data_IF_955542292308
#
_entry.id   IF_955542292308
#
_cell.length_a   1.000
_cell.length_b   1.000
_cell.length_c   1.000
_cell.angle_alpha   90.00
_cell.angle_beta   90.00
_cell.angle_gamma   90.00
#
_symmetry.space_group_name_H-M   'P 1'
#
loop_
_entity.id
_entity.type
_entity.pdbx_description
1 polymer ?
#
# COMPACT_ATOMS: atom_id res chain seq x y z
N UNK A 1 26.83 -12.58 -11.53
CA UNK A 1 27.87 -12.58 -11.20
C UNK A 1 28.80 -13.66 -11.46
N UNK A 2 30.12 -14.25 -12.08
CA UNK A 2 30.34 -15.53 -12.17
C UNK A 2 30.81 -16.21 -10.63
N UNK A 3 30.43 -17.21 -10.73
CA UNK A 3 30.99 -18.20 -9.74
C UNK A 3 32.67 -19.24 -9.81
N UNK A 4 33.07 -19.16 -11.07
CA UNK A 4 34.07 -19.65 -11.93
C UNK A 4 35.51 -18.39 -11.63
N UNK A 5 36.05 -18.60 -10.25
CA UNK A 5 37.17 -17.37 -10.13
C UNK A 5 38.12 -18.02 -9.80
N UNK A 6 39.02 -18.64 -11.61
CA UNK A 6 40.03 -19.39 -11.67
C UNK A 6 41.47 -18.49 -11.72
N UNK A 7 42.00 -18.96 -10.57
CA UNK A 7 43.49 -17.61 -10.86
C UNK A 7 44.21 -18.18 -12.12
N UNK A 8 44.25 -17.49 -12.61
CA UNK A 8 44.78 -17.46 -14.10
C UNK A 8 46.51 -17.54 -14.18
N UNK A 9 47.12 -17.62 -12.83
CA UNK A 9 48.75 -18.17 -12.77
C UNK A 9 48.65 -19.68 -12.74
N UNK A 10 47.44 -19.90 -13.10
CA UNK A 10 47.50 -22.04 -12.58
C UNK A 10 47.77 -22.26 -14.54
N UNK A 11 47.35 -21.97 -15.26
CA UNK A 11 46.78 -22.47 -16.49
C UNK A 11 47.69 -21.77 -17.32
N UNK A 12 48.19 -22.37 -18.49
CA UNK A 12 48.95 -21.39 -19.85
C UNK A 12 48.04 -21.17 -21.06
N UNK A 13 46.56 -21.54 -20.67
CA UNK A 13 45.71 -21.32 -21.69
C UNK A 13 43.79 -21.75 -21.55
N UNK A 14 43.40 -21.05 -21.91
CA UNK A 14 41.73 -21.20 -21.83
C UNK A 14 41.33 -22.78 -22.52
N UNK A 15 42.48 -23.52 -23.27
CA UNK A 15 42.12 -24.75 -23.05
C UNK A 15 42.46 -25.79 -22.44
N UNK A 16 43.39 -25.51 -21.33
CA UNK A 16 43.92 -25.82 -20.22
C UNK A 16 42.79 -25.76 -19.39
N UNK A 17 42.22 -24.59 -19.29
CA UNK A 17 41.53 -24.49 -18.08
C UNK A 17 40.07 -25.04 -18.75
N UNK A 18 39.55 -25.04 -20.16
CA UNK A 18 38.68 -25.76 -20.30
C UNK A 18 38.70 -27.12 -20.30
N UNK A 19 39.84 -28.12 -20.36
CA UNK A 19 39.86 -29.50 -19.88
C UNK A 19 39.85 -29.55 -18.88
N UNK A 20 40.52 -29.32 -17.65
CA UNK A 20 40.21 -29.15 -16.55
C UNK A 20 38.82 -29.06 -16.11
N UNK A 21 38.08 -27.99 -16.41
CA UNK A 21 36.81 -27.92 -15.75
C UNK A 21 35.95 -29.20 -16.29
N UNK A 22 36.11 -29.80 -17.68
CA UNK A 22 35.52 -30.84 -18.14
C UNK A 22 35.74 -32.49 -17.43
N UNK A 23 36.86 -33.10 -16.97
CA UNK A 23 37.27 -33.93 -16.74
C UNK A 23 37.16 -33.94 -14.97
N UNK A 24 37.60 -32.71 -14.41
CA UNK A 24 36.89 -32.82 -13.04
C UNK A 24 35.28 -33.34 -12.92
N UNK A 25 34.41 -33.13 -14.10
CA UNK A 25 33.45 -33.51 -13.58
C UNK A 25 33.15 -35.14 -12.97
N UNK A 26 32.29 -34.60 -12.12
CA UNK A 26 31.49 -36.36 -11.32
C UNK A 26 29.70 -36.33 -11.95
N UNK A 27 29.31 -37.32 -11.81
CA UNK A 27 27.91 -37.78 -12.26
C UNK A 27 27.20 -37.48 -13.21
N UNK A 28 26.06 -36.73 -13.38
CA UNK A 28 25.19 -36.37 -14.87
C UNK A 28 25.86 -35.30 -15.47
N UNK A 29 26.69 -34.48 -14.56
CA UNK A 29 27.50 -33.15 -15.27
C UNK A 29 28.84 -34.66 -16.04
N UNK A 30 29.60 -35.24 -15.18
CA UNK A 30 30.90 -35.79 -16.12
C UNK A 30 30.03 -36.50 -17.68
N UNK A 31 29.05 -36.66 -17.55
CA UNK A 31 28.18 -37.20 -18.74
C UNK A 31 27.82 -36.11 -19.85
N UNK A 32 27.59 -35.16 -19.45
CA UNK A 32 27.24 -34.17 -20.14
C UNK A 32 28.67 -33.55 -20.75
N UNK A 33 29.94 -33.31 -19.88
CA UNK A 33 30.75 -33.31 -20.47
C UNK A 33 31.50 -33.74 -21.24
N UNK A 34 31.84 -35.18 -21.42
CA UNK A 34 32.04 -36.37 -22.38
C UNK A 34 32.61 -35.86 -23.32
N UNK A 35 31.01 -35.29 -24.18
CA UNK A 35 31.11 -35.03 -25.62
C UNK A 35 32.17 -34.14 -26.26
N UNK A 36 32.30 -33.11 -25.06
CA UNK A 36 33.23 -31.73 -25.34
C UNK A 36 34.34 -31.98 -24.99
N UNK A 37 34.59 -32.95 -24.10
CA UNK A 37 36.14 -33.28 -24.35
C UNK A 37 37.26 -33.41 -25.53
N UNK A 38 36.61 -34.28 -26.71
CA UNK A 38 37.69 -34.48 -27.46
C UNK A 38 37.30 -33.59 -29.04
N UNK A 39 36.59 -32.32 -28.49
CA UNK A 39 36.49 -31.14 -29.20
C UNK A 39 37.01 -30.41 -28.81
N UNK A 40 38.01 -30.51 -27.62
CA UNK A 40 38.58 -29.24 -27.18
C UNK A 40 39.77 -29.01 -28.48
N UNK A 41 39.74 -27.43 -28.38
CA UNK A 41 41.14 -26.89 -29.52
C UNK A 41 40.60 -27.09 -30.83
N UNK A 42 39.33 -27.88 -31.44
CA UNK A 42 39.04 -28.40 -32.43
C UNK A 42 38.40 -27.03 -33.31
N UNK A 43 38.65 -26.55 -34.69
CA UNK A 43 37.08 -24.89 -35.36
C UNK A 43 35.98 -25.39 -34.79
N UNK A 44 35.42 -26.89 -34.65
CA UNK A 44 34.11 -26.91 -34.39
C UNK A 44 33.37 -26.76 -32.71
N UNK A 45 34.42 -26.61 -32.06
CA UNK A 45 34.33 -26.79 -30.70
C UNK A 45 33.01 -25.28 -30.01
N UNK A 46 32.29 -25.67 -29.44
CA UNK A 46 31.31 -24.68 -28.20
C UNK A 46 31.82 -23.96 -28.08
N UNK A 47 32.58 -24.87 -26.57
CA UNK A 47 33.49 -24.69 -25.62
C UNK A 47 34.79 -24.00 -25.85
N UNK A 48 34.96 -22.47 -26.41
CA UNK A 48 36.15 -22.08 -26.27
C UNK A 48 37.19 -21.06 -25.42
N UNK A 49 36.26 -20.89 -24.53
CA UNK A 49 36.56 -20.09 -23.39
C UNK A 49 35.85 -20.19 -21.94
N UNK A 50 36.41 -19.99 -20.77
CA UNK A 50 35.74 -20.00 -19.61
C UNK A 50 34.09 -19.58 -19.72
N UNK A 51 33.84 -18.03 -20.28
CA UNK A 51 32.69 -17.94 -20.78
C UNK A 51 31.69 -18.69 -21.23
N UNK A 52 32.27 -19.23 -22.12
CA UNK A 52 31.29 -20.22 -23.23
C UNK A 52 30.98 -21.51 -22.51
N UNK A 53 31.76 -22.26 -21.75
CA UNK A 53 31.77 -23.22 -20.51
C UNK A 53 30.49 -22.79 -19.59
N UNK A 54 30.70 -21.64 -19.02
CA UNK A 54 29.77 -21.28 -18.49
C UNK A 54 28.34 -21.13 -18.84
N UNK A 55 28.64 -20.84 -19.95
CA UNK A 55 26.78 -20.74 -20.45
C UNK A 55 26.45 -21.45 -21.05
N UNK A 56 27.08 -22.64 -21.50
CA UNK A 56 26.65 -23.68 -22.00
C UNK A 56 25.95 -24.51 -20.78
N UNK A 57 27.09 -24.92 -19.49
CA UNK A 57 26.83 -25.57 -18.02
C UNK A 57 25.44 -25.04 -17.65
N UNK A 58 25.58 -23.66 -17.59
CA UNK A 58 24.15 -23.19 -17.17
C UNK A 58 22.89 -23.73 -17.53
N UNK A 59 23.11 -23.65 -19.46
CA UNK A 59 21.63 -24.28 -19.97
C UNK A 59 21.33 -25.50 -19.62
N UNK A 60 22.26 -26.57 -19.38
CA UNK A 60 22.39 -27.79 -19.11
C UNK A 60 21.75 -28.23 -17.99
N UNK A 61 22.23 -27.47 -16.70
CA UNK A 61 22.20 -27.61 -15.63
C UNK A 61 21.24 -26.55 -14.77
N UNK A 62 21.20 -24.85 -14.68
CA UNK A 62 19.85 -24.21 -14.53
C UNK A 62 19.06 -24.47 -15.13
N UNK A 63 18.07 -24.76 -14.18
CA UNK A 63 16.09 -24.61 -13.86
C UNK A 63 15.58 -23.38 -14.26
N UNK A 64 15.09 -22.85 -15.82
CA UNK A 64 14.41 -21.63 -15.92
C UNK A 64 13.02 -21.54 -15.32
N UNK A 65 12.21 -22.66 -15.13
CA UNK A 65 11.19 -23.04 -14.72
C UNK A 65 11.23 -22.48 -13.25
N UNK A 66 12.28 -22.85 -12.41
CA UNK A 66 12.40 -22.44 -10.90
C UNK A 66 13.00 -21.04 -10.51
N UNK A 67 13.92 -20.78 -11.46
CA UNK A 67 14.35 -19.00 -11.36
C UNK A 67 12.94 -18.54 -11.49
N UNK A 68 11.99 -18.21 -12.73
CA UNK A 68 10.77 -17.70 -13.12
C UNK A 68 10.14 -17.89 -12.29
N UNK A 69 9.83 -19.17 -11.47
CA UNK A 69 9.02 -19.37 -10.22
C UNK A 69 9.22 -18.72 -9.07
N UNK A 70 10.67 -18.30 -9.36
CA UNK A 70 11.30 -17.42 -7.63
C UNK A 70 11.21 -15.89 -7.94
N UNK A 71 11.34 -15.89 -9.26
CA UNK A 71 10.92 -14.23 -9.69
C UNK A 71 9.32 -13.86 -9.46
N UNK A 72 8.36 -15.27 -9.64
CA UNK A 72 6.96 -14.41 -9.32
C UNK A 72 6.88 -14.69 -8.34
N UNK A 73 7.65 -15.69 -7.32
CA UNK A 73 7.36 -15.62 -5.72
C UNK A 73 7.83 -14.36 -5.25
N UNK A 74 9.03 -14.11 -5.53
CA UNK A 74 9.49 -12.61 -4.87
C UNK A 74 9.13 -11.41 -5.18
N UNK A 75 8.76 -10.97 -6.43
CA UNK A 75 7.75 -9.87 -7.01
C UNK A 75 6.04 -9.76 -6.16
N UNK A 76 5.72 -10.64 -5.41
CA UNK A 76 4.60 -11.08 -4.44
C UNK A 76 4.86 -11.18 -2.88
N UNK A 77 5.84 -11.49 -2.60
CA UNK A 77 6.30 -11.64 -1.07
C UNK A 77 6.09 -10.29 -0.75
N UNK A 78 5.52 -10.24 0.55
CA UNK A 78 5.12 -9.10 1.44
C UNK A 78 5.30 -9.78 2.88
N UNK A 79 5.69 -9.14 3.68
CA UNK A 79 5.67 -9.45 5.20
C UNK A 79 3.95 -9.44 5.36
N UNK A 80 3.90 -10.69 6.12
CA UNK A 80 2.58 -11.20 6.34
C UNK A 80 2.75 -11.40 8.12
N UNK A 81 3.48 -11.42 8.59
CA UNK A 81 4.12 -11.62 9.88
C UNK A 81 5.60 -10.93 10.66
N UNK A 82 6.18 -11.41 10.66
CA UNK A 82 7.18 -11.14 11.43
C UNK A 82 8.72 -10.65 10.56
N UNK A 83 8.95 -9.36 10.06
CA UNK A 83 10.19 -8.89 9.77
C UNK A 83 11.19 -9.64 9.59
N UNK A 84 11.38 -10.47 10.23
CA UNK A 84 12.35 -11.75 10.30
C UNK A 84 12.23 -12.93 9.64
N UNK A 85 10.74 -13.42 9.41
CA UNK A 85 9.96 -14.59 8.67
C UNK A 85 9.93 -13.85 7.02
N UNK A 86 9.64 -12.89 6.80
CA UNK A 86 9.67 -11.93 5.46
C UNK A 86 11.50 -11.84 5.09
N UNK A 87 12.09 -11.71 6.13
CA UNK A 87 13.85 -11.77 5.47
C UNK A 87 14.04 -12.49 5.35
N UNK A 88 14.07 -14.32 5.59
CA UNK A 88 14.32 -15.37 5.38
C UNK A 88 14.19 -16.02 3.79
N UNK A 89 12.48 -15.69 4.24
CA UNK A 89 11.66 -16.35 2.71
C UNK A 89 12.15 -15.41 1.62
N UNK A 90 12.66 -14.03 1.62
CA UNK A 90 12.91 -13.23 0.57
C UNK A 90 14.41 -13.81 0.23
N UNK A 91 15.16 -13.94 1.45
CA UNK A 91 16.64 -14.74 1.67
C UNK A 91 16.78 -16.00 0.64
N UNK A 92 15.69 -16.88 0.85
CA UNK A 92 15.55 -17.98 -0.10
C UNK A 92 15.17 -18.06 -1.42
N UNK A 93 14.68 -16.81 -1.83
CA UNK A 93 13.91 -16.82 -3.35
C UNK A 93 15.23 -16.30 -3.57
N UNK A 94 15.95 -15.08 -3.30
CA UNK A 94 17.29 -14.10 -3.45
C UNK A 94 18.02 -15.24 -4.38
N UNK A 95 19.17 -16.82 -3.49
CA UNK A 95 19.30 -17.19 -4.01
C UNK A 95 19.02 -17.46 -5.61
N UNK A 96 17.75 -17.72 -6.20
CA UNK A 96 17.50 -18.45 -7.47
C UNK A 96 17.68 -17.52 -8.43
N UNK A 97 17.35 -16.10 -8.02
CA UNK A 97 17.17 -15.00 -8.74
C UNK A 97 18.49 -14.18 -9.43
N UNK A 98 19.02 -13.75 -10.37
CA UNK A 98 19.93 -12.63 -10.92
C UNK A 98 19.76 -11.61 -11.19
N UNK A 99 18.86 -10.86 -9.81
CA UNK A 99 18.56 -9.68 -10.22
C UNK A 99 19.54 -8.56 -9.54
N UNK A 100 19.90 -7.44 -10.01
CA UNK A 100 20.56 -6.65 -9.41
C UNK A 100 20.19 -6.20 -8.01
N UNK A 101 21.73 -5.54 -7.19
CA UNK A 101 21.50 -5.38 -6.23
C UNK A 101 20.26 -3.81 -5.78
N UNK A 102 19.78 -3.37 -7.09
CA UNK A 102 19.29 -2.06 -6.61
C UNK A 102 17.48 -2.78 -6.67
N UNK A 103 17.02 -3.63 -7.61
CA UNK A 103 16.37 -4.50 -8.01
C UNK A 103 15.68 -4.85 -6.31
N UNK A 104 16.23 -5.66 -6.37
CA UNK A 104 16.22 -6.62 -4.89
C UNK A 104 16.04 -5.73 -3.21
N UNK A 105 16.88 -4.22 -3.41
CA UNK A 105 16.67 -3.62 -2.29
C UNK A 105 15.13 -3.30 -2.54
N UNK A 106 15.17 -2.34 -3.80
CA UNK A 106 13.37 -2.09 -3.90
C UNK A 106 12.73 -2.65 -3.48
N UNK A 107 12.36 -4.45 -4.26
CA UNK A 107 11.90 -5.35 -3.89
C UNK A 107 11.65 -5.69 -2.30
N UNK A 108 12.60 -5.87 -2.03
CA UNK A 108 12.46 -5.93 -0.10
C UNK A 108 11.67 -4.72 0.60
N UNK A 109 12.02 -3.36 0.09
CA UNK A 109 11.04 -2.18 0.50
C UNK A 109 10.19 -2.56 0.78
N UNK A 110 9.52 -2.59 -0.68
CA UNK A 110 7.82 -2.61 -1.34
C UNK A 110 7.24 -3.59 -0.27
N UNK A 111 7.65 -4.78 -0.17
CA UNK A 111 7.45 -6.22 0.82
C UNK A 111 6.90 -5.72 1.70
N UNK A 112 7.63 -4.86 2.06
CA UNK A 112 7.73 -4.54 3.61
C UNK A 112 6.34 -4.53 4.78
N UNK A 113 6.06 -4.42 5.72
CA UNK A 113 4.58 -4.02 6.32
C UNK A 113 4.74 -2.43 6.00
N UNK A 114 3.69 -1.90 6.24
CA UNK A 114 3.51 -0.34 5.83
C UNK A 114 3.88 0.40 7.23
N UNK A 115 3.79 -0.35 8.65
CA UNK A 115 4.47 0.73 9.55
C UNK A 115 6.02 0.87 9.82
N UNK A 116 6.60 -0.46 9.70
CA UNK A 116 7.99 -0.76 8.98
C UNK A 116 8.69 -0.12 7.51
N UNK A 117 8.02 0.23 6.90
CA UNK A 117 7.88 1.11 5.44
C UNK A 117 8.32 2.57 5.90
N UNK A 118 7.09 2.93 6.59
CA UNK A 118 6.97 4.07 7.14
C UNK A 118 8.17 4.34 8.06
N UNK A 119 8.52 3.71 8.75
CA UNK A 119 9.58 4.24 9.97
C UNK A 119 11.23 4.36 8.78
N UNK A 120 11.35 3.48 8.39
CA UNK A 120 12.51 2.96 7.65
C UNK A 120 13.07 4.49 6.28
N UNK A 121 11.17 4.83 5.71
CA UNK A 121 11.32 6.29 5.20
C UNK A 121 11.65 7.81 6.08
N UNK A 122 11.33 7.23 7.31
CA UNK A 122 11.50 8.48 8.54
C UNK A 122 13.36 8.43 8.82
N UNK A 123 13.71 7.69 8.31
CA UNK A 123 15.32 7.49 8.89
C UNK A 123 15.54 7.89 8.59
N UNK A 124 16.88 9.07 9.14
CA UNK A 124 17.57 10.14 8.62
C UNK A 124 18.80 9.43 7.83
N UNK A 125 19.66 8.66 7.83
CA UNK A 125 20.23 7.66 7.63
C UNK A 125 19.86 6.33 7.21
N UNK A 126 19.37 6.73 5.41
CA UNK A 126 19.04 5.43 4.80
C UNK A 126 20.10 4.63 4.65
N UNK A 127 19.73 2.97 4.80
CA UNK A 127 20.46 1.88 4.65
C UNK A 127 21.15 1.70 3.65
N UNK A 128 22.57 1.70 3.73
CA UNK A 128 23.40 1.76 2.43
C UNK A 128 23.47 0.90 1.45
N UNK A 129 22.55 -0.54 1.67
CA UNK A 129 22.33 -1.61 0.73
C UNK A 129 21.82 -2.68 1.84
N UNK A 130 21.20 -3.80 0.94
CA UNK A 130 20.37 -4.86 1.22
C UNK A 130 20.56 -5.16 2.95
N UNK A 131 21.82 -5.77 2.69
CA UNK A 131 21.87 -6.27 4.38
C UNK A 131 21.10 -5.51 5.21
N UNK A 132 22.09 -3.76 5.41
CA UNK A 132 21.44 -2.89 6.27
C UNK A 132 20.17 -2.79 6.86
N UNK A 133 19.48 -2.63 5.08
CA UNK A 133 18.17 -2.54 5.25
C UNK A 133 17.17 -3.42 5.61
N UNK A 134 17.71 -5.15 5.81
CA UNK A 134 17.08 -5.94 6.13
C UNK A 134 17.16 -6.19 8.18
N UNK A 135 18.46 -5.76 8.50
CA UNK A 135 18.33 -5.75 9.86
C UNK A 135 17.33 -4.00 10.33
N UNK A 136 17.75 -3.35 9.78
CA UNK A 136 17.00 -1.94 10.07
C UNK A 136 15.39 -2.44 10.46
N UNK A 137 14.73 -3.07 8.94
CA UNK A 137 13.42 -3.17 9.26
C UNK A 137 13.36 -5.07 10.33
N UNK A 138 14.01 -5.45 10.83
CA UNK A 138 13.27 -5.95 12.04
C UNK A 138 13.77 -5.72 13.11
N UNK A 139 14.57 -4.48 13.39
CA UNK A 139 14.73 -3.91 14.35
C UNK A 139 13.25 -3.02 14.50
N UNK A 140 13.31 -2.56 13.65
CA UNK A 140 12.07 -1.67 13.38
C UNK A 140 10.77 -2.63 13.83
N UNK A 141 10.80 -3.95 13.07
CA UNK A 141 9.63 -4.75 13.39
C UNK A 141 9.19 -4.89 15.00
N UNK A 142 10.30 -5.52 15.52
CA UNK A 142 10.24 -5.84 16.64
C UNK A 142 9.57 -4.68 17.99
N UNK A 143 10.62 -3.27 17.56
CA UNK A 143 10.10 -2.60 18.42
C UNK A 143 8.80 -1.68 17.99
N UNK A 144 8.33 -2.02 17.34
CA UNK A 144 6.77 -2.09 16.84
C UNK A 144 5.94 -2.78 17.92
N UNK A 145 6.43 -4.44 17.36
CA UNK A 145 5.28 -5.32 18.32
C UNK A 145 5.65 -5.03 19.55
N UNK A 146 6.75 -5.11 20.20
CA UNK A 146 7.15 -4.22 21.74
C UNK A 146 5.84 -2.89 21.77
N UNK A 147 5.98 -1.95 21.37
CA UNK A 147 5.41 -0.87 21.40
C UNK A 147 3.71 -1.16 21.64
N UNK A 148 3.41 -2.39 20.66
CA UNK A 148 1.98 -2.46 20.34
C UNK A 148 1.08 -3.00 21.64
N UNK A 149 2.44 -3.96 22.26
CA UNK A 149 2.53 -5.30 23.63
C UNK A 149 2.13 -4.52 25.10
N UNK A 150 3.08 -3.18 24.71
CA UNK A 150 2.91 -2.48 25.62
C UNK A 150 1.87 -1.08 26.19
N UNK A 151 1.14 -1.04 24.39
CA UNK A 151 0.07 0.25 25.10
C UNK A 151 -1.29 -0.01 26.20
N UNK A 152 -1.34 0.67 26.95
CA UNK A 152 -2.47 0.59 27.82
C UNK A 152 -3.72 0.23 27.07
N UNK A 153 -4.66 -0.80 27.82
CA UNK A 153 -5.96 -1.06 27.43
C UNK A 153 -6.49 0.35 27.14
N UNK A 154 -6.59 0.42 26.07
CA UNK A 154 -8.00 1.46 25.64
C UNK A 154 -8.97 1.37 26.75
N UNK A 155 -9.68 2.00 27.63
CA UNK A 155 -10.41 2.64 28.17
C UNK A 155 -11.81 1.96 27.51
N UNK A 156 -12.23 1.19 27.00
CA UNK A 156 -13.74 0.81 26.53
C UNK A 156 -14.19 1.79 26.60
N UNK A 157 -14.19 2.94 25.96
CA UNK A 157 -15.89 3.65 26.90
C UNK A 157 -16.78 2.91 26.86
N UNK A 158 -17.81 3.06 27.82
CA UNK A 158 -18.48 2.15 28.11
C UNK A 158 -19.40 1.62 26.66
N UNK A 159 -19.43 0.72 26.00
CA UNK A 159 -20.54 0.08 25.58
C UNK A 159 -21.77 -0.29 25.91
N UNK A 160 -22.54 0.96 25.26
CA UNK A 160 -23.87 0.75 25.95
C UNK A 160 -24.52 -0.38 25.44
N UNK A 161 -25.23 -1.36 26.38
CA UNK A 161 -25.51 -2.71 26.71
C UNK A 161 -26.10 -2.29 25.48
N UNK A 162 -26.19 -3.72 24.49
CA UNK A 162 -27.01 -4.19 23.29
C UNK A 162 -28.57 -4.34 23.79
N UNK A 163 -29.08 -3.17 23.60
CA UNK A 163 -30.96 -3.76 23.36
C UNK A 163 -31.36 -4.20 21.63
N UNK A 164 -31.84 -5.69 22.16
CA UNK A 164 -31.99 -6.38 20.62
C UNK A 164 -32.93 -5.35 19.49
N UNK A 165 -32.85 -5.39 18.34
CA UNK A 165 -33.74 -4.95 17.24
C UNK A 165 -34.87 -3.93 16.80
N UNK A 166 -34.41 -3.16 15.85
CA UNK A 166 -35.64 -3.38 14.95
C UNK A 166 -35.32 -1.76 14.35
N UNK A 167 -34.60 -1.80 13.09
CA UNK A 167 -34.51 -1.30 11.83
C UNK A 167 -34.29 0.22 11.59
N UNK A 168 -34.69 0.44 10.38
CA UNK A 168 -33.70 1.79 9.74
C UNK A 168 -34.14 3.31 9.52
N UNK A 169 -33.01 4.00 9.98
CA UNK A 169 -33.15 5.35 9.35
C UNK A 169 -31.41 5.38 9.61
N UNK A 170 -30.86 6.02 7.88
CA UNK A 170 -31.01 7.25 7.48
C UNK A 170 -30.51 8.67 8.28
N UNK A 171 -29.26 8.81 8.28
CA UNK A 171 -28.57 9.99 8.89
C UNK A 171 -29.05 11.13 8.67
N UNK A 172 -28.70 12.41 9.95
CA UNK A 172 -28.50 13.50 9.51
C UNK A 172 -27.70 14.45 10.47
N UNK A 173 -26.79 14.78 9.70
CA UNK A 173 -26.22 16.09 10.59
C UNK A 173 -26.18 16.52 11.96
N UNK A 174 -24.85 16.12 12.85
CA UNK A 174 -23.91 17.55 13.48
C UNK A 174 -25.31 18.50 13.69
N UNK A 175 -24.90 19.19 14.74
CA UNK A 175 -25.61 20.35 15.34
C UNK A 175 -25.62 20.20 16.88
N UNK A 176 -24.06 21.21 16.99
CA UNK A 176 -23.85 21.47 18.68
C UNK A 176 -25.30 21.78 19.84
N UNK A 177 -24.55 21.16 20.63
CA UNK A 177 -26.10 21.60 22.10
C UNK A 177 -26.65 22.76 22.47
N UNK A 178 -27.56 23.54 21.79
CA UNK A 178 -27.94 24.88 21.99
C UNK A 178 -28.43 24.80 23.89
N UNK A 179 -28.11 25.63 24.21
CA UNK A 179 -27.89 25.96 25.93
C UNK A 179 -29.59 26.47 26.13
N UNK A 180 -30.27 26.38 27.46
CA UNK A 180 -31.37 27.25 27.44
C UNK A 180 -30.85 29.03 27.62
N UNK A 181 -31.39 29.57 27.22
CA UNK A 181 -31.57 31.04 27.12
C UNK A 181 -31.36 31.56 25.80
N UNK A 182 -31.11 30.57 24.91
CA UNK A 182 -31.16 31.56 23.15
C UNK A 182 -32.16 31.93 22.64
N UNK A 183 -32.37 32.58 21.95
CA UNK A 183 -33.58 33.38 21.13
C UNK A 183 -34.23 32.45 21.03
N UNK A 184 -33.53 31.07 20.10
CA UNK A 184 -33.82 29.82 19.31
C UNK A 184 -34.04 28.53 19.78
N UNK A 185 -34.05 29.25 21.04
CA UNK A 185 -34.61 27.64 22.22
C UNK A 185 -36.06 27.52 22.41
N UNK A 186 -36.43 26.18 22.31
CA UNK A 186 -37.58 25.85 22.72
C UNK A 186 -37.58 24.44 23.60
N UNK A 187 -38.28 24.24 24.45
CA UNK A 187 -37.69 23.14 25.23
C UNK A 187 -38.64 21.96 24.65
N UNK A 188 -37.99 20.73 25.14
CA UNK A 188 -38.55 19.43 24.37
C UNK A 188 -39.47 19.20 24.60
N UNK A 189 -40.25 19.69 25.59
CA UNK A 189 -41.93 19.39 26.03
C UNK A 189 -42.36 20.64 25.32
N UNK A 190 -42.10 21.52 25.00
CA UNK A 190 -42.91 22.52 24.19
C UNK A 190 -42.74 22.08 22.38
N UNK A 191 -41.86 21.53 22.61
CA UNK A 191 -41.29 20.63 20.87
C UNK A 191 -42.51 19.56 20.52
N UNK A 192 -43.02 18.87 21.85
CA UNK A 192 -43.45 17.95 21.91
C UNK A 192 -45.11 18.14 21.48
N UNK A 193 -45.52 18.98 22.46
CA UNK A 193 -46.84 19.94 22.36
C UNK A 193 -46.87 20.48 21.00
N UNK A 194 -46.28 21.40 20.50
CA UNK A 194 -46.21 21.63 19.06
C UNK A 194 -46.48 20.72 17.97
N UNK A 195 -45.88 19.58 17.99
CA UNK A 195 -45.67 18.52 17.42
C UNK A 195 -47.05 17.57 17.31
N UNK A 196 -47.63 17.44 18.78
CA UNK A 196 -49.17 17.30 18.55
C UNK A 196 -50.15 17.27 18.74
N UNK A 197 -49.99 19.19 18.33
CA UNK A 197 -50.81 19.82 17.62
C UNK A 197 -50.79 20.86 16.12
N UNK A 198 -49.98 19.56 15.43
CA UNK A 198 -49.44 19.58 14.42
C UNK A 198 -48.90 21.71 14.06
N UNK A 199 -48.51 22.41 15.21
CA UNK A 199 -47.90 23.28 15.08
C UNK A 199 -45.87 23.12 14.62
N UNK A 200 -46.07 24.35 13.88
CA UNK A 200 -44.59 24.63 13.39
C UNK A 200 -43.79 25.11 14.95
N UNK A 201 -42.39 24.62 14.67
CA UNK A 201 -41.69 24.34 16.09
C UNK A 201 -41.18 25.86 16.27
N UNK A 202 -40.86 26.69 14.95
CA UNK A 202 -40.28 28.15 15.38
C UNK A 202 -41.29 28.58 15.53
N UNK A 203 -42.37 29.19 14.49
CA UNK A 203 -43.14 30.05 15.18
C UNK A 203 -44.86 30.11 15.90
N UNK A 204 -45.18 28.29 16.28
CA UNK A 204 -46.22 28.17 16.81
C UNK A 204 -47.44 28.02 16.02
N UNK A 205 -47.48 28.40 14.73
CA UNK A 205 -48.73 28.48 14.02
C UNK A 205 -48.76 27.19 13.40
N UNK A 206 -50.25 27.27 12.34
CA UNK A 206 -51.01 25.68 11.93
C UNK A 206 -50.25 25.97 10.63
N UNK A 207 -50.84 24.88 10.15
CA UNK A 207 -50.66 25.07 8.25
C UNK A 207 -48.71 25.11 7.54
N UNK A 208 -47.97 25.22 8.52
CA UNK A 208 -46.73 24.68 7.92
C UNK A 208 -45.82 24.04 9.25
N UNK A 209 -44.23 23.52 8.22
CA UNK A 209 -43.42 22.63 8.84
C UNK A 209 -42.23 24.00 9.16
N UNK A 210 -41.30 24.14 10.13
CA UNK A 210 -39.87 24.39 10.64
C UNK A 210 -39.30 24.51 9.08
N UNK A 211 -39.30 23.77 8.00
CA UNK A 211 -38.57 24.20 6.63
C UNK A 211 -39.10 25.05 6.01
N UNK A 212 -40.38 25.39 6.31
CA UNK A 212 -41.35 26.12 5.29
C UNK A 212 -41.74 27.33 6.09
N UNK A 213 -41.02 27.64 7.32
CA UNK A 213 -41.31 29.16 8.17
C UNK A 213 -40.58 29.84 7.67
N UNK A 214 -41.56 30.59 6.76
CA UNK A 214 -41.20 32.25 6.68
C UNK A 214 -40.96 33.30 7.72
N UNK A 215 -41.60 32.70 8.84
CA UNK A 215 -41.59 33.77 9.91
C UNK A 215 -40.41 33.65 11.22
N UNK A 216 -39.48 32.83 11.24
CA UNK A 216 -38.49 32.52 11.79
C UNK A 216 -38.63 31.87 12.67
N UNK A 217 -37.85 32.20 13.93
CA UNK A 217 -38.56 32.11 15.59
C UNK A 217 -39.03 33.12 15.98
N UNK A 218 -39.68 33.91 14.90
CA UNK A 218 -40.91 35.00 16.25
C UNK A 218 -41.64 34.47 16.70
N UNK A 219 -41.98 35.01 18.12
CA UNK A 219 -43.26 34.62 18.94
C UNK A 219 -44.60 35.29 18.61
N UNK A 220 -45.73 34.30 18.34
CA UNK A 220 -47.05 34.77 18.51
C UNK A 220 -47.30 36.36 19.19
N UNK A 221 -47.31 37.84 18.50
CA UNK A 221 -47.14 38.52 19.25
C UNK A 221 -46.83 39.82 18.71
N UNK A 222 -45.54 40.27 17.98
CA UNK A 222 -45.25 41.16 17.14
C UNK A 222 -45.39 41.45 16.10
N UNK A 223 -46.14 41.71 15.02
CA UNK A 223 -46.46 42.10 13.80
C UNK A 223 -47.42 43.03 13.64
N UNK A 224 -46.82 44.58 13.91
CA UNK A 224 -47.19 45.86 13.03
C UNK A 224 -47.30 45.34 11.54
N UNK A 225 -48.19 45.59 11.14
CA UNK A 225 -48.58 45.53 8.93
C UNK A 225 -47.66 46.58 8.86
N UNK A 226 -46.64 46.13 7.84
CA UNK A 226 -46.19 46.91 6.93
C UNK A 226 -46.73 46.42 5.45
N UNK A 227 -47.26 47.43 5.36
CA UNK A 227 -47.31 47.96 3.41
C UNK A 227 -46.35 47.11 2.50
N UNK A 228 -47.61 46.98 1.94
CA UNK A 228 -46.80 46.24 0.22
C UNK A 228 -46.39 47.35 -0.63
N UNK A 229 -44.94 47.55 -1.59
CA UNK A 229 -44.44 48.30 -2.19
C UNK A 229 -43.08 47.35 -3.39
N UNK A 230 -43.50 46.84 -4.28
CA UNK A 230 -43.28 46.68 -5.89
C UNK A 230 -41.61 47.25 -5.82
N UNK A 231 -41.30 46.95 -7.18
CA UNK A 231 -40.28 46.59 -8.23
C UNK A 231 -39.08 46.22 -8.51
N UNK A 232 -39.17 45.17 -9.29
CA UNK A 232 -37.98 45.31 -10.35
C UNK A 232 -36.26 45.27 -10.43
N UNK A 233 -35.47 44.73 -10.73
CA UNK A 233 -35.89 44.43 -12.57
C UNK A 233 -34.03 43.56 -12.45
N UNK A 234 -34.66 42.38 -13.84
CA UNK A 234 -33.11 41.96 -14.75
C UNK A 234 -31.88 42.03 -14.22
N UNK A 235 -31.00 41.09 -14.58
CA UNK A 235 -30.27 40.92 -15.73
C UNK A 235 -29.23 39.19 -15.92
N UNK A 236 -29.62 38.93 -16.98
CA UNK A 236 -29.26 37.47 -16.96
C UNK A 236 -27.71 37.43 -18.39
N UNK A 237 -26.34 36.87 -17.85
CA UNK A 237 -26.14 37.03 -19.20
C UNK A 237 -24.92 35.88 -19.01
N UNK A 238 -25.35 34.95 -20.16
CA UNK A 238 -24.55 33.39 -20.75
C UNK A 238 -23.60 33.73 -21.24
N UNK A 239 -22.19 33.39 -21.38
CA UNK A 239 -21.16 32.94 -21.97
C UNK A 239 -20.92 31.44 -22.35
N UNK A 240 -21.22 30.69 -23.32
CA UNK A 240 -20.50 29.52 -23.19
C UNK A 240 -19.57 29.28 -24.43
N UNK A 241 -18.39 28.69 -24.45
CA UNK A 241 -18.09 27.35 -24.17
C UNK A 241 -17.67 27.23 -25.45
N UNK A 242 -16.43 26.61 -25.98
CA UNK A 242 -15.25 25.92 -26.77
C UNK A 242 -14.94 26.52 -27.44
N UNK A 243 -13.94 26.38 -28.40
CA UNK A 243 -13.28 25.49 -29.38
C UNK A 243 -11.72 25.77 -29.53
N UNK A 244 -10.51 25.06 -29.43
CA UNK A 244 -8.95 25.46 -29.78
C UNK A 244 -8.95 24.35 -30.88
N UNK A 245 -8.20 24.31 -32.27
CA UNK A 245 -7.79 23.71 -32.85
C UNK A 245 -5.86 24.01 -32.86
N UNK A 246 -5.60 22.48 -32.84
CA UNK A 246 -3.66 22.31 -32.98
C UNK A 246 -3.60 22.76 -34.23
N UNK A 247 -2.63 23.14 -34.44
CA UNK A 247 -1.79 23.63 -35.79
C UNK A 247 -0.08 22.34 -35.25
#
# INVERSE_FOLDING_TARGET
MGWLTISGSQFASNKDIIMFLLINMEGSAAAWALPHIPLIGEKRAVIKTPDNFQWEFRKAFDNPDATAAAEQKITKLVQTTTATAYTVEFRTLQLEIDWNKSALQAQYQQGLNWQVQTQVAMMTLQPPNLEALMESAVCIDNVCQELEASRPPRENKPGNPSKPSSAPNKGTSTGTPIKPGDPHYVSKEEINKRRANNQCIKCGREGHRVAVCQTGWKAPGELKPKEDKGKDTAEIAKVNGLELENK
#
